data_IF_456873629745
#
_entry.id   IF_456873629745
#
_cell.length_a   1.000
_cell.length_b   1.000
_cell.length_c   1.000
_cell.angle_alpha   90.00
_cell.angle_beta   90.00
_cell.angle_gamma   90.00
#
_symmetry.space_group_name_H-M   'P 1'
#
loop_
_entity.id
_entity.type
_entity.pdbx_description
1 polymer ?
#
# COMPACT_ATOMS: atom_id res chain seq x y z
N UNK A 1 2.12 16.56 6.74
CA UNK A 1 1.32 16.40 5.94
C UNK A 1 0.25 15.26 7.06
N UNK A 2 -1.03 16.28 7.18
CA UNK A 2 -2.09 15.31 7.93
C UNK A 2 -2.73 13.79 6.95
N UNK A 3 -2.05 13.44 7.00
CA UNK A 3 -2.47 11.64 6.58
C UNK A 3 -3.51 11.51 7.18
N UNK A 4 -4.60 11.19 6.86
CA UNK A 4 -5.69 10.67 7.23
C UNK A 4 -5.55 9.28 7.41
N UNK A 5 -4.48 8.17 7.99
CA UNK A 5 -4.26 7.45 7.95
C UNK A 5 -3.11 7.03 8.57
N UNK A 6 -2.90 5.56 8.89
CA UNK A 6 -1.22 5.34 9.61
C UNK A 6 -0.60 5.35 8.48
N UNK A 7 1.27 5.73 9.09
CA UNK A 7 2.26 5.66 8.28
C UNK A 7 3.68 6.18 8.74
N UNK A 8 4.81 5.52 7.88
CA UNK A 8 5.63 5.42 8.16
C UNK A 8 6.65 6.46 7.81
N UNK A 9 7.47 7.06 9.20
CA UNK A 9 8.21 8.49 9.21
C UNK A 9 9.57 7.98 9.15
N UNK A 10 10.21 8.46 7.72
CA UNK A 10 11.68 8.27 7.29
C UNK A 10 12.88 8.71 8.68
N UNK A 11 12.56 10.06 9.16
CA UNK A 11 13.04 10.45 10.25
C UNK A 11 13.34 10.04 11.37
N UNK A 12 12.48 9.56 12.11
CA UNK A 12 12.62 8.75 13.34
C UNK A 12 12.15 7.27 13.03
N UNK A 13 12.41 6.59 11.81
CA UNK A 13 12.09 5.03 11.52
C UNK A 13 10.89 4.52 12.41
N UNK A 14 9.74 5.20 12.49
CA UNK A 14 9.16 4.85 13.39
C UNK A 14 7.41 4.65 12.45
N UNK A 15 6.75 3.80 12.78
CA UNK A 15 5.02 3.40 12.28
C UNK A 15 4.55 4.46 13.10
N UNK A 16 3.18 4.90 12.70
CA UNK A 16 2.49 5.65 13.41
C UNK A 16 0.80 4.92 12.92
N UNK A 17 0.36 4.76 13.85
CA UNK A 17 -0.85 3.95 13.57
C UNK A 17 -1.75 4.99 14.56
N UNK A 18 -3.24 5.33 13.63
CA UNK A 18 -4.20 5.77 14.15
C UNK A 18 -5.38 4.68 14.25
N UNK A 19 -5.48 4.00 15.71
CA UNK A 19 -6.63 3.07 15.58
C UNK A 19 -8.13 3.38 15.19
N UNK A 20 -8.41 4.76 15.12
CA UNK A 20 -9.44 5.38 14.26
C UNK A 20 -10.13 5.18 13.38
N UNK A 21 -8.61 5.17 12.29
CA UNK A 21 -9.10 4.68 11.21
C UNK A 21 -9.39 3.21 10.77
N UNK A 22 -8.97 2.42 11.80
CA UNK A 22 -9.66 1.43 11.57
C UNK A 22 -11.16 1.12 10.95
N UNK A 23 -12.20 2.19 11.82
CA UNK A 23 -13.09 2.12 12.03
C UNK A 23 -13.68 3.38 10.68
N UNK A 24 -12.32 4.02 10.40
CA UNK A 24 -13.28 4.49 8.81
C UNK A 24 -13.00 3.89 7.96
N UNK A 25 -12.10 2.85 7.91
CA UNK A 25 -11.99 2.14 6.91
C UNK A 25 -13.03 1.32 6.71
N UNK A 26 -13.82 0.64 7.62
CA UNK A 26 -15.14 -0.16 7.70
C UNK A 26 -16.06 0.79 7.63
N UNK A 27 -16.77 1.60 7.94
CA UNK A 27 -17.49 2.51 8.54
C UNK A 27 -17.95 3.53 7.04
N UNK A 28 -16.81 3.88 6.71
CA UNK A 28 -16.77 4.79 5.71
C UNK A 28 -15.88 4.43 4.39
N UNK A 29 -15.03 3.76 4.07
CA UNK A 29 -14.17 3.20 2.77
C UNK A 29 -15.15 1.47 2.78
N UNK A 30 -15.82 1.01 3.43
CA UNK A 30 -16.62 -0.84 3.24
C UNK A 30 -15.32 -1.96 3.32
N UNK A 31 -14.17 -1.84 4.05
CA UNK A 31 -13.44 -2.67 4.29
C UNK A 31 -14.20 -3.69 4.57
N UNK A 32 -14.11 -5.10 4.68
CA UNK A 32 -14.27 -6.47 5.31
C UNK A 32 -14.09 -5.57 7.01
N UNK A 33 -13.19 -5.46 7.60
CA UNK A 33 -12.68 -5.52 8.80
C UNK A 33 -11.72 -6.52 9.36
N UNK A 34 -11.93 -7.31 10.55
CA UNK A 34 -10.55 -7.86 10.68
C UNK A 34 -9.43 -7.28 11.09
N UNK A 35 -9.05 -9.00 11.91
CA UNK A 35 -7.25 -8.37 12.59
C UNK A 35 -6.30 -8.64 11.20
N UNK A 36 -6.47 -9.23 10.32
CA UNK A 36 -5.79 -9.38 8.90
C UNK A 36 -5.32 -7.85 8.16
N UNK A 37 -7.08 -7.33 8.10
CA UNK A 37 -6.66 -5.80 7.44
C UNK A 37 -5.81 -5.43 8.39
N UNK A 38 -6.11 -4.78 9.83
CA UNK A 38 -5.21 -4.13 10.27
C UNK A 38 -3.08 -4.49 10.23
N UNK A 39 -3.29 -5.96 10.26
CA UNK A 39 -1.78 -6.76 9.78
C UNK A 39 -1.24 -6.24 8.26
N UNK A 40 -2.04 -6.40 7.74
CA UNK A 40 -1.84 -5.99 6.05
C UNK A 40 -1.35 -4.80 5.77
N UNK A 41 -2.21 -3.57 6.85
CA UNK A 41 -1.93 -1.97 6.84
C UNK A 41 -0.38 -1.88 7.68
N UNK A 42 -0.30 -2.39 8.70
CA UNK A 42 1.08 -2.25 9.39
C UNK A 42 2.22 -3.11 8.39
N UNK A 43 2.20 -4.19 8.15
CA UNK A 43 3.16 -4.56 7.12
C UNK A 43 3.24 -3.74 5.37
N UNK A 44 2.33 -2.86 5.12
CA UNK A 44 2.49 -2.22 4.18
C UNK A 44 3.29 -0.55 4.29
N UNK A 45 3.43 0.02 5.97
CA UNK A 45 4.18 0.98 6.22
C UNK A 45 5.42 0.53 7.10
N UNK A 46 5.62 -0.82 7.33
CA UNK A 46 6.74 -1.66 7.65
C UNK A 46 7.84 -2.03 6.00
N UNK A 47 7.08 -1.96 4.96
CA UNK A 47 7.48 -2.07 3.50
C UNK A 47 7.79 -0.66 3.06
N UNK A 48 7.32 0.54 3.54
CA UNK A 48 8.04 1.96 3.52
C UNK A 48 9.46 2.13 4.02
N UNK A 49 9.34 1.43 5.46
CA UNK A 49 10.40 1.43 6.13
C UNK A 49 11.42 0.39 5.49
N UNK A 50 11.27 -0.91 4.73
CA UNK A 50 11.96 -1.48 3.87
C UNK A 50 12.87 -0.50 2.32
N UNK A 51 11.78 0.24 1.89
CA UNK A 51 11.83 1.04 1.05
C UNK A 51 13.33 1.83 1.00
N UNK A 52 13.04 3.08 2.88
CA UNK A 52 13.97 3.44 2.84
C UNK A 52 14.98 3.02 3.65
N UNK A 53 15.04 1.82 3.82
CA UNK A 53 16.73 0.81 4.09
C UNK A 53 16.99 0.65 2.87
N UNK A 54 16.37 0.01 1.76
CA UNK A 54 16.76 -0.31 0.49
C UNK A 54 17.69 1.19 -0.52
N UNK A 55 17.00 2.65 -0.06
CA UNK A 55 17.40 3.62 -1.14
C UNK A 55 16.32 4.39 -1.97
N UNK A 56 15.36 3.15 -1.85
CA UNK A 56 14.02 3.67 -2.88
C UNK A 56 13.23 5.03 -2.80
N UNK A 57 12.74 5.25 -1.76
CA UNK A 57 12.57 6.28 -1.22
C UNK A 57 13.38 7.41 -1.52
N UNK A 58 14.32 7.52 -1.44
CA UNK A 58 15.61 8.07 -1.78
C UNK A 58 15.76 8.66 -2.81
N UNK A 59 15.36 7.57 -3.93
CA UNK A 59 15.59 7.60 -5.52
C UNK A 59 14.44 8.20 -5.93
N UNK A 60 13.42 7.57 -5.68
CA UNK A 60 12.08 8.44 -5.66
C UNK A 60 12.28 9.82 -5.63
N UNK A 61 12.42 10.23 -4.36
CA UNK A 61 12.22 11.74 -4.37
C UNK A 61 13.18 12.87 -4.90
N UNK A 62 14.43 12.45 -5.78
CA UNK A 62 15.21 12.74 -6.50
C UNK A 62 14.75 13.17 -7.78
N UNK A 63 14.10 11.89 -8.06
CA UNK A 63 13.42 11.74 -9.60
C UNK A 63 12.33 12.46 -9.84
N UNK A 64 11.48 12.71 -8.53
CA UNK A 64 10.37 13.85 -8.41
C UNK A 64 10.88 14.85 -8.55
N UNK A 65 11.84 15.71 -8.22
CA UNK A 65 12.21 16.71 -8.00
C UNK A 65 12.48 17.87 -9.64
N UNK A 66 12.72 16.77 -10.65
CA UNK A 66 12.71 17.63 -11.70
C UNK A 66 11.25 17.11 -13.18
N UNK A 67 10.38 16.81 -12.34
CA UNK A 67 8.88 16.46 -13.24
C UNK A 67 7.68 17.64 -12.27
N UNK A 68 6.96 17.63 -13.05
CA UNK A 68 5.92 17.87 -12.91
C UNK A 68 4.70 17.02 -11.95
N UNK A 69 3.60 17.63 -11.29
CA UNK A 69 2.61 17.05 -10.26
C UNK A 69 2.53 15.67 -10.80
N UNK A 70 1.94 15.29 -12.11
CA UNK A 70 1.21 14.60 -12.23
C UNK A 70 2.87 13.29 -12.77
N UNK A 71 3.67 13.49 -13.47
CA UNK A 71 4.82 12.44 -13.55
C UNK A 71 5.45 12.27 -12.12
N UNK A 72 5.12 13.08 -11.10
CA UNK A 72 5.96 13.10 -9.94
C UNK A 72 4.84 11.94 -8.93
N UNK A 73 3.25 12.14 -9.64
CA UNK A 73 2.08 11.22 -8.82
C UNK A 73 2.17 10.46 -9.61
N UNK A 74 3.05 9.04 -10.82
CA UNK A 74 3.37 8.58 -11.20
C UNK A 74 4.43 7.45 -10.38
N UNK A 75 5.36 8.20 -10.05
CA UNK A 75 6.00 7.38 -9.17
C UNK A 75 5.85 7.00 -7.91
N UNK A 76 4.79 7.79 -7.25
CA UNK A 76 4.77 7.93 -6.12
C UNK A 76 3.36 6.69 -5.50
N UNK A 77 3.05 6.42 -6.77
CA UNK A 77 2.16 5.42 -7.05
C UNK A 77 2.95 4.36 -6.63
N UNK A 78 3.65 4.45 -7.88
CA UNK A 78 4.47 3.07 -7.79
C UNK A 78 5.82 2.63 -6.61
N UNK A 79 6.04 3.37 -6.07
CA UNK A 79 6.48 3.50 -4.57
C UNK A 79 5.51 2.73 -3.59
N UNK A 80 4.30 3.16 -3.60
CA UNK A 80 2.78 2.61 -2.63
C UNK A 80 2.56 1.48 -3.24
N UNK A 81 2.65 0.83 -4.73
CA UNK A 81 1.87 -0.57 -4.55
C UNK A 81 3.24 -1.37 -4.36
N UNK A 82 4.51 -0.85 -4.31
CA UNK A 82 5.92 -1.67 -4.31
C UNK A 82 5.68 -2.12 -2.63
N UNK A 83 5.03 -1.15 -1.72
CA UNK A 83 4.65 -1.25 -0.60
C UNK A 83 3.94 -2.21 -0.18
N UNK A 84 2.79 -2.64 -1.04
CA UNK A 84 1.43 -3.49 -0.94
C UNK A 84 2.53 -4.72 -1.39
N UNK A 85 3.46 -4.60 -2.16
CA UNK A 85 3.97 -5.55 -2.84
C UNK A 85 4.69 -6.46 -1.20
N UNK A 86 5.31 -5.66 -0.63
CA UNK A 86 6.01 -6.42 0.63
C UNK A 86 5.51 -6.84 1.68
N UNK A 87 4.24 -6.40 2.45
CA UNK A 87 3.14 -6.43 2.51
C UNK A 87 2.65 -7.82 2.48
N UNK A 88 2.47 -8.57 0.98
CA UNK A 88 2.17 -9.56 0.64
C UNK A 88 3.42 -10.20 0.43
N UNK A 89 4.51 -10.33 0.74
CA UNK A 89 5.59 -10.95 0.91
C UNK A 89 5.43 -11.89 1.88
N UNK A 90 5.73 -10.47 2.85
CA UNK A 90 5.30 -10.50 4.40
C UNK A 90 4.35 -11.60 4.70
N UNK A 91 3.29 -12.07 4.24
CA UNK A 91 2.66 -12.70 4.63
C UNK A 91 2.82 -13.96 4.25
N UNK A 92 3.35 -13.92 3.00
CA UNK A 92 3.85 -15.30 2.50
C UNK A 92 4.20 -15.77 3.34
N UNK A 93 5.91 -15.32 3.86
CA UNK A 93 6.55 -15.88 5.32
C UNK A 93 5.96 -16.28 6.54
N UNK A 94 5.05 -15.47 6.79
CA UNK A 94 4.40 -15.19 8.15
C UNK A 94 3.29 -16.72 7.93
N UNK A 95 3.22 -17.24 6.70
CA UNK A 95 1.98 -18.32 6.61
C UNK A 95 2.83 -19.42 6.05
N UNK A 96 3.83 -19.64 6.01
CA UNK A 96 4.77 -20.67 6.10
C UNK A 96 5.67 -20.82 6.93
N UNK A 97 6.24 -20.03 8.37
CA UNK A 97 6.40 -20.30 9.49
C UNK A 97 5.69 -20.11 10.50
N UNK A 98 4.54 -19.08 10.66
CA UNK A 98 3.88 -19.70 11.60
C UNK A 98 2.31 -20.24 11.74
N UNK A 99 2.23 -20.59 10.24
CA UNK A 99 0.93 -21.26 9.87
C UNK A 99 -0.77 -20.36 10.48
N UNK A 100 -0.61 -19.15 10.40
CA UNK A 100 -1.42 -18.30 10.98
C UNK A 100 -2.76 -17.95 10.60
N UNK A 101 -2.41 -17.82 8.53
CA UNK A 101 -3.66 -17.57 8.25
C UNK A 101 -4.62 -17.66 8.32
N UNK A 102 -6.16 -17.69 8.68
CA UNK A 102 -7.39 -18.19 8.54
C UNK A 102 -7.61 -18.28 7.63
N UNK A 103 -8.73 -19.09 7.34
CA UNK A 103 -9.89 -18.87 5.93
C UNK A 103 -10.45 -17.92 5.51
N UNK A 104 -10.11 -16.80 4.97
CA UNK A 104 -10.29 -15.53 4.75
C UNK A 104 -9.66 -14.12 5.10
N UNK A 105 -8.63 -14.48 6.02
CA UNK A 105 -7.52 -13.45 6.23
C UNK A 105 -7.10 -12.70 4.96
N UNK A 106 -6.68 -13.36 3.78
CA UNK A 106 -6.25 -12.91 2.83
C UNK A 106 -7.12 -11.94 1.80
N UNK A 107 -8.39 -12.45 1.92
CA UNK A 107 -9.66 -11.82 1.44
C UNK A 107 -10.18 -10.63 2.57
N UNK A 108 -9.85 -9.97 3.79
CA UNK A 108 -9.28 -8.84 4.29
C UNK A 108 -8.30 -7.91 3.92
N UNK A 109 -7.17 -8.58 3.90
CA UNK A 109 -6.13 -7.63 3.22
C UNK A 109 -6.36 -7.30 1.76
N UNK A 110 -6.96 -8.20 1.10
CA UNK A 110 -7.63 -7.54 -0.11
C UNK A 110 -8.83 -6.31 -0.36
N UNK A 111 -9.97 -6.68 0.98
CA UNK A 111 -11.05 -5.68 1.13
C UNK A 111 -10.37 -4.94 1.33
N UNK A 112 -9.38 -4.38 2.30
CA UNK A 112 -8.35 -3.32 2.68
C UNK A 112 -7.93 -2.80 2.22
N UNK A 113 -6.96 -3.64 1.03
CA UNK A 113 -5.97 -2.85 -0.44
C UNK A 113 -7.06 -2.10 -1.51
N UNK A 114 -8.19 -2.75 -1.09
CA UNK A 114 -9.56 -2.50 -2.84
C UNK A 114 -10.20 -0.82 -1.40
N UNK A 115 -10.37 -0.97 -0.31
CA UNK A 115 -10.45 0.28 0.40
C UNK A 115 -9.99 1.68 0.40
N UNK A 116 -8.56 1.61 0.55
CA UNK A 116 -7.70 2.00 0.10
C UNK A 116 -6.62 2.61 -1.40
N UNK A 117 -7.32 2.23 -1.88
CA UNK A 117 -7.04 2.87 -3.43
C UNK A 117 -7.70 3.77 -3.69
N UNK A 118 -7.09 4.71 -4.07
CA UNK A 118 -7.67 6.29 -4.88
C UNK A 118 -9.09 6.40 -5.69
N UNK A 119 -9.28 5.29 -6.61
CA UNK A 119 -10.39 5.66 -6.76
C UNK A 119 -11.88 5.32 -6.09
N UNK A 120 -11.28 3.94 -4.71
CA UNK A 120 -12.57 3.72 -4.31
C UNK A 120 -13.06 5.02 -3.10
N UNK A 121 -11.49 5.93 -2.55
CA UNK A 121 -11.66 6.98 -1.59
C UNK A 121 -12.50 7.77 -2.25
N UNK A 122 -11.92 8.67 -4.06
CA UNK A 122 -12.30 9.28 -4.36
C UNK A 122 -13.74 9.17 -4.77
N UNK A 123 -14.52 7.82 -5.52
CA UNK A 123 -15.77 7.51 -5.57
C UNK A 123 -16.30 7.91 -4.44
N UNK A 124 -16.03 7.36 -3.13
CA UNK A 124 -17.08 7.84 -2.23
C UNK A 124 -16.93 8.86 -1.29
N UNK A 125 -15.74 9.84 -1.42
CA UNK A 125 -15.86 10.87 -0.73
C UNK A 125 -16.45 12.08 -1.72
N UNK A 126 -16.21 11.99 -3.25
CA UNK A 126 -16.18 12.91 -4.11
C UNK A 126 -17.23 12.88 -5.32
N UNK A 127 -17.57 11.53 -5.57
CA UNK A 127 -18.35 11.41 -6.23
C UNK A 127 -18.01 10.63 -7.87
N UNK A 128 -16.54 10.77 -8.00
CA UNK A 128 -15.92 11.08 -9.66
C UNK A 128 -14.09 10.37 -9.48
N UNK A 129 -14.01 10.24 -10.29
CA UNK A 129 -12.64 9.61 -10.33
C UNK A 129 -11.97 10.41 -11.09
N UNK A 130 -10.81 11.00 -10.81
CA UNK A 130 -9.29 12.23 -11.26
C UNK A 130 -8.27 11.10 -11.36
N UNK A 131 -7.96 10.23 -12.72
CA UNK A 131 -6.64 9.52 -12.50
C UNK A 131 -5.65 10.51 -11.99
N UNK A 132 -5.32 11.72 -12.20
CA UNK A 132 -3.85 12.57 -12.09
C UNK A 132 -4.10 12.63 -10.97
N UNK A 133 -4.72 12.71 -10.13
CA UNK A 133 -4.35 12.85 -9.11
C UNK A 133 -3.99 12.20 -8.11
N UNK A 134 -3.88 10.47 -8.32
CA UNK A 134 -3.54 9.20 -7.75
C UNK A 134 -2.14 9.74 -7.62
N UNK A 135 -2.02 9.26 -6.09
CA UNK A 135 -0.19 9.08 -4.99
C UNK A 135 -0.75 7.60 -4.52
N UNK A 136 -1.44 6.82 -4.48
CA UNK A 136 -1.54 5.55 -3.59
C UNK A 136 -1.50 4.28 -4.95
N UNK A 137 -2.56 4.60 -6.05
CA UNK A 137 -2.73 4.23 -6.89
C UNK A 137 -4.11 3.52 -7.38
N UNK A 138 -4.88 2.64 -7.27
CA UNK A 138 -5.74 2.35 -8.10
C UNK A 138 -6.09 0.71 -6.81
N UNK A 139 -7.75 0.54 -6.63
CA UNK A 139 -7.94 -0.54 -5.86
C UNK A 139 -7.25 -1.82 -6.34
N UNK A 140 -7.17 -1.98 -7.86
CA UNK A 140 -7.35 -3.25 -8.69
C UNK A 140 -5.57 -3.25 -8.61
N UNK A 141 -4.93 -2.04 -8.92
CA UNK A 141 -3.47 -2.30 -8.72
C UNK A 141 -2.85 -2.64 -6.98
N UNK A 142 -3.34 -2.28 -5.98
CA UNK A 142 -2.70 -2.21 -4.85
C UNK A 142 -3.28 -4.23 -4.49
N UNK A 143 -4.27 -4.34 -4.90
CA UNK A 143 -4.75 -6.19 -4.75
C UNK A 143 -3.92 -6.78 -5.16
N UNK A 144 -3.26 -6.67 -6.46
CA UNK A 144 -3.02 -7.30 -7.36
C UNK A 144 -1.24 -7.22 -7.26
N UNK A 145 -0.47 -6.20 -6.64
CA UNK A 145 0.81 -6.01 -5.84
C UNK A 145 1.00 -6.72 -4.92
N UNK A 146 -0.24 -6.58 -3.68
CA UNK A 146 -0.60 -7.70 -2.81
C UNK A 146 -0.43 -8.81 -2.84
N UNK A 147 -1.34 -9.66 -3.92
CA UNK A 147 -1.34 -10.79 -4.09
C UNK A 147 -0.42 -11.41 -4.56
N UNK A 148 0.32 -10.58 -6.05
CA UNK A 148 1.41 -11.15 -6.26
C UNK A 148 2.66 -11.01 -5.61
N UNK A 149 3.04 -10.65 -4.35
CA UNK A 149 3.84 -10.65 -3.39
C UNK A 149 3.31 -11.97 -2.46
N UNK A 150 2.53 -12.20 -2.02
CA UNK A 150 1.89 -13.37 -1.34
C UNK A 150 1.92 -14.69 -2.19
N UNK A 151 1.53 -14.74 -3.10
CA UNK A 151 1.71 -15.82 -4.20
C UNK A 151 3.19 -16.36 -4.25
N UNK A 152 4.60 -15.24 -4.99
CA UNK A 152 5.69 -15.42 -4.95
C UNK A 152 6.53 -15.93 -3.94
N UNK A 153 6.52 -14.92 -2.59
CA UNK A 153 7.38 -14.70 -1.48
C UNK A 153 8.99 -14.21 -2.27
N UNK A 154 8.80 -13.94 -3.89
CA UNK A 154 10.01 -13.77 -4.49
C UNK A 154 10.04 -12.13 -4.31
N UNK A 155 11.45 -11.57 -3.84
CA UNK A 155 11.32 -9.78 -3.42
C UNK A 155 11.47 -9.72 -4.79
N UNK A 156 12.51 -10.09 -5.52
CA UNK A 156 13.01 -9.94 -6.84
C UNK A 156 11.75 -9.82 -7.85
N UNK A 157 10.27 -9.90 -7.67
CA UNK A 157 8.98 -9.70 -8.59
C UNK A 157 8.42 -8.57 -8.18
N UNK A 158 9.16 -7.68 -7.32
CA UNK A 158 8.44 -6.67 -6.58
C UNK A 158 8.67 -4.88 -7.67
N UNK A 159 9.15 -5.75 -9.01
CA UNK A 159 9.36 -4.56 -9.53
C UNK A 159 8.25 -3.30 -10.17
N UNK A 160 7.18 -2.26 -9.19
CA UNK A 160 6.53 -1.71 -9.89
C UNK A 160 6.86 -0.89 -10.28
N UNK A 161 7.71 -0.27 -10.82
CA UNK A 161 8.37 1.20 -11.43
C UNK A 161 8.44 0.69 -13.29
N UNK A 162 8.56 -0.67 -13.39
CA UNK A 162 8.57 -1.18 -14.62
C UNK A 162 6.49 -0.72 -15.09
N UNK A 163 5.72 -0.69 -14.40
CA UNK A 163 4.40 -0.25 -14.90
C UNK A 163 4.30 1.44 -14.99
N UNK A 164 5.70 2.13 -15.02
CA UNK A 164 5.19 3.16 -15.58
C UNK A 164 6.03 3.94 -17.00
N UNK A 165 6.53 2.39 -17.24
CA UNK A 165 7.80 2.63 -18.92
C UNK A 165 6.97 1.79 -19.89
N UNK A 166 5.38 1.48 -19.62
CA UNK A 166 4.36 1.28 -21.36
C UNK A 166 3.66 2.57 -20.98
#
# INVERSE_FOLDING_TARGET
SSSIGPFYCPADKSVYIDLSFMHELQDKFGAKGGDFALAYILAHEVGHHIQNLLGTSAKVRRMQAGLDEIEGNKLSVALELQADFYAGVWAHYDQQMNNVLEDGDIEEALSAANAVGDDAIQQKTQGQVVPDAFTHGTSRQRMYWFKRGFETGDISQGDTFKELEN
#
